data_IF_374219761581
#
_entry.id   IF_374219761581
#
_cell.length_a   1.000
_cell.length_b   1.000
_cell.length_c   1.000
_cell.angle_alpha   90.00
_cell.angle_beta   90.00
_cell.angle_gamma   90.00
#
_symmetry.space_group_name_H-M   'P 1'
#
loop_
_entity.id
_entity.type
_entity.pdbx_description
1 polymer ?
#
# COMPACT_ATOMS: atom_id res chain seq x y z
N UNK A 1 -52.18 -11.31 -35.50
CA UNK A 1 -51.90 -11.81 -37.03
C UNK A 1 -52.81 -10.54 -37.42
N UNK A 2 -52.83 -8.78 -37.41
CA UNK A 2 -53.26 -7.90 -38.28
C UNK A 2 -52.84 -8.38 -40.13
N UNK A 3 -54.07 -8.63 -40.74
CA UNK A 3 -53.52 -8.73 -42.30
C UNK A 3 -53.52 -7.46 -42.88
N UNK A 4 -52.20 -7.28 -43.44
CA UNK A 4 -52.15 -5.96 -44.57
C UNK A 4 -52.80 -6.40 -45.72
N UNK A 5 -53.50 -5.40 -46.48
CA UNK A 5 -53.29 -5.41 -47.55
C UNK A 5 -52.77 -4.42 -48.71
N UNK A 6 -51.74 -5.22 -49.60
CA UNK A 6 -51.18 -4.22 -50.83
C UNK A 6 -52.42 -3.14 -51.34
N UNK A 7 -51.36 -1.91 -51.63
CA UNK A 7 -52.49 -1.79 -52.73
C UNK A 7 -51.78 -1.81 -54.68
N UNK A 8 -52.77 -1.81 -55.00
CA UNK A 8 -52.51 -2.29 -56.52
C UNK A 8 -51.45 -1.53 -56.90
N UNK A 9 -50.39 -2.23 -56.83
CA UNK A 9 -49.29 -1.44 -58.21
C UNK A 9 -48.83 -3.00 -58.41
N UNK A 10 -49.10 -3.13 -59.64
CA UNK A 10 -48.04 -4.14 -60.23
C UNK A 10 -48.02 -3.56 -62.02
N UNK A 11 -47.03 -3.19 -62.36
CA UNK A 11 -46.45 -2.69 -63.37
C UNK A 11 -45.24 -3.18 -63.87
N UNK A 12 -44.40 -3.49 -63.08
CA UNK A 12 -42.93 -3.86 -63.48
C UNK A 12 -42.66 -5.53 -63.10
N UNK A 13 -41.90 -5.89 -64.36
CA UNK A 13 -41.65 -7.49 -64.23
C UNK A 13 -40.97 -7.78 -63.85
N UNK A 14 -39.68 -6.50 -62.94
CA UNK A 14 -38.43 -7.17 -62.72
C UNK A 14 -38.85 -7.23 -60.90
N UNK A 15 -38.31 -8.51 -60.10
CA UNK A 15 -38.28 -8.60 -59.00
C UNK A 15 -37.98 -7.82 -57.43
N UNK A 16 -36.94 -6.78 -57.90
CA UNK A 16 -35.42 -5.89 -57.27
C UNK A 16 -36.65 -4.47 -57.16
N UNK A 17 -37.71 -4.23 -58.51
CA UNK A 17 -38.07 -2.70 -58.29
C UNK A 17 -39.68 -3.11 -57.38
N UNK A 18 -40.15 -3.69 -57.66
CA UNK A 18 -41.40 -5.07 -56.63
C UNK A 18 -41.12 -4.74 -55.04
N UNK A 19 -39.53 -5.01 -54.80
CA UNK A 19 -39.50 -4.82 -53.36
C UNK A 19 -38.99 -3.35 -52.63
N UNK A 20 -38.74 -2.51 -53.66
CA UNK A 20 -38.24 -1.29 -53.18
C UNK A 20 -39.55 -0.43 -53.32
N UNK A 21 -40.42 -0.55 -54.53
CA UNK A 21 -41.79 0.10 -54.28
C UNK A 21 -42.62 -0.52 -53.06
N UNK A 22 -42.19 -1.84 -52.21
CA UNK A 22 -43.02 -2.18 -51.18
C UNK A 22 -42.37 -1.70 -49.82
N UNK A 23 -41.16 -0.87 -49.65
CA UNK A 23 -40.41 -0.62 -48.52
C UNK A 23 -40.94 1.32 -48.68
N UNK A 24 -41.16 1.51 -49.98
CA UNK A 24 -41.44 3.04 -49.64
C UNK A 24 -43.07 3.94 -49.37
N UNK A 25 -44.16 2.44 -49.13
CA UNK A 25 -45.06 3.05 -49.04
C UNK A 25 -45.38 2.11 -47.42
N UNK A 26 -45.68 3.37 -46.53
CA UNK A 26 -45.82 3.26 -44.92
C UNK A 26 -47.12 1.89 -45.06
N UNK A 27 -46.96 0.50 -44.73
CA UNK A 27 -47.98 -0.08 -44.01
C UNK A 27 -49.04 0.10 -43.16
N UNK A 28 -49.81 1.31 -43.27
CA UNK A 28 -50.76 1.27 -42.13
C UNK A 28 -51.65 -0.13 -41.92
N UNK A 29 -51.72 0.16 -40.43
CA UNK A 29 -52.62 -0.86 -40.34
C UNK A 29 -53.91 -0.31 -40.12
N UNK A 30 -54.96 -1.05 -40.46
CA UNK A 30 -56.46 -0.73 -40.52
C UNK A 30 -56.92 -0.72 -38.91
N UNK A 31 -56.91 0.23 -38.18
CA UNK A 31 -57.47 -0.06 -36.98
C UNK A 31 -58.58 -0.03 -36.46
N UNK A 32 -59.52 0.03 -37.93
CA UNK A 32 -60.66 0.64 -36.96
C UNK A 32 -61.57 -0.31 -37.62
N UNK A 33 -61.09 -1.63 -38.04
CA UNK A 33 -62.06 -3.33 -38.30
C UNK A 33 -61.68 -3.81 -37.06
N UNK A 34 -63.15 -4.04 -36.31
CA UNK A 34 -63.83 -5.18 -35.47
C UNK A 34 -62.83 -6.47 -35.64
N UNK A 35 -61.87 -6.98 -34.97
CA UNK A 35 -61.47 -8.30 -35.53
C UNK A 35 -63.01 -9.45 -35.11
N UNK A 36 -63.15 -10.52 -36.25
CA UNK A 36 -64.39 -11.09 -35.53
C UNK A 36 -64.18 -11.89 -34.23
N UNK A 37 -64.71 -12.33 -33.17
CA UNK A 37 -64.26 -13.00 -32.19
C UNK A 37 -63.33 -14.87 -32.65
N UNK A 38 -62.98 -15.39 -32.42
CA UNK A 38 -61.85 -16.25 -32.35
C UNK A 38 -62.66 -17.00 -31.28
N UNK A 39 -63.33 -18.17 -31.64
CA UNK A 39 -63.56 -19.53 -30.78
C UNK A 39 -62.87 -19.65 -29.93
N UNK A 40 -63.20 -20.18 -28.92
CA UNK A 40 -62.12 -20.77 -28.11
C UNK A 40 -61.66 -21.94 -28.51
N UNK A 41 -61.54 -22.81 -29.21
CA UNK A 41 -60.51 -23.92 -30.26
C UNK A 41 -59.98 -23.30 -31.11
N UNK A 42 -59.84 -21.50 -31.60
CA UNK A 42 -58.79 -21.33 -32.26
C UNK A 42 -59.38 -21.16 -33.48
N UNK A 43 -58.78 -21.01 -34.79
CA UNK A 43 -59.21 -20.66 -35.91
C UNK A 43 -59.06 -22.04 -36.64
N UNK A 44 -60.25 -22.39 -37.25
CA UNK A 44 -60.40 -23.62 -38.25
C UNK A 44 -59.67 -23.10 -39.69
N UNK A 45 -58.47 -23.81 -40.24
CA UNK A 45 -58.30 -23.65 -41.83
C UNK A 45 -58.38 -24.87 -42.48
N UNK A 46 -58.93 -24.82 -43.79
CA UNK A 46 -60.08 -25.89 -44.72
C UNK A 46 -58.38 -26.94 -44.60
N UNK A 47 -58.95 -27.93 -44.26
CA UNK A 47 -57.71 -29.18 -44.24
C UNK A 47 -56.71 -28.99 -43.23
N UNK A 48 -56.67 -28.43 -41.95
CA UNK A 48 -55.95 -28.39 -41.52
C UNK A 48 -56.01 -28.34 -39.60
N UNK A 49 -57.31 -28.43 -39.56
CA UNK A 49 -57.60 -28.54 -37.75
C UNK A 49 -58.08 -27.33 -37.49
N UNK A 50 -58.01 -26.87 -36.53
CA UNK A 50 -58.16 -25.98 -35.62
C UNK A 50 -56.71 -25.62 -34.48
N UNK A 51 -56.55 -24.33 -35.06
CA UNK A 51 -54.99 -24.18 -34.85
C UNK A 51 -54.94 -23.09 -33.26
N UNK A 52 -54.53 -23.66 -32.19
CA UNK A 52 -54.62 -23.41 -30.96
C UNK A 52 -54.34 -21.53 -31.17
N UNK A 53 -54.01 -20.82 -30.25
CA UNK A 53 -53.79 -19.40 -30.12
C UNK A 53 -52.06 -19.05 -30.35
N UNK A 54 -51.19 -18.92 -30.70
CA UNK A 54 -49.87 -18.71 -30.20
C UNK A 54 -50.17 -17.64 -29.10
N UNK A 55 -49.80 -17.60 -28.00
CA UNK A 55 -50.21 -16.98 -26.86
C UNK A 55 -49.22 -15.74 -27.54
N UNK A 56 -49.88 -14.36 -27.33
CA UNK A 56 -49.19 -13.04 -27.28
C UNK A 56 -48.55 -13.06 -26.85
N UNK A 57 -47.40 -12.80 -26.86
CA UNK A 57 -45.96 -12.57 -25.99
C UNK A 57 -45.57 -10.60 -26.16
N UNK A 58 -46.05 -10.42 -25.07
CA UNK A 58 -45.83 -9.16 -25.04
C UNK A 58 -44.23 -8.93 -24.68
N UNK A 59 -43.50 -7.63 -26.07
CA UNK A 59 -42.08 -7.47 -26.22
C UNK A 59 -42.03 -6.03 -25.31
N UNK A 60 -41.36 -6.64 -24.28
CA UNK A 60 -40.98 -5.21 -23.35
C UNK A 60 -39.19 -5.20 -23.54
N UNK A 61 -38.88 -3.96 -23.62
CA UNK A 61 -37.66 -3.43 -23.35
C UNK A 61 -37.30 -2.57 -22.20
N UNK A 62 -36.31 -3.44 -21.60
CA UNK A 62 -35.63 -2.67 -20.60
C UNK A 62 -34.47 -3.52 -19.72
N UNK A 63 -33.43 -2.70 -18.54
CA UNK A 63 -33.10 -3.42 -18.00
C UNK A 63 -33.00 -4.89 -17.12
N UNK A 64 -32.06 -5.87 -17.46
CA UNK A 64 -32.17 -7.25 -17.13
C UNK A 64 -32.61 -7.47 -15.59
N UNK A 65 -32.63 -6.39 -14.92
CA UNK A 65 -33.09 -6.22 -13.45
C UNK A 65 -34.75 -6.22 -13.29
N UNK A 66 -35.26 -5.55 -14.65
CA UNK A 66 -36.74 -4.80 -14.45
C UNK A 66 -37.39 -6.07 -15.43
N UNK A 67 -36.96 -6.89 -17.16
CA UNK A 67 -37.65 -7.32 -17.41
C UNK A 67 -37.47 -8.80 -16.93
N UNK A 68 -35.88 -9.58 -17.12
CA UNK A 68 -36.34 -10.78 -16.91
C UNK A 68 -36.53 -11.68 -15.53
N UNK A 69 -37.31 -10.79 -15.01
CA UNK A 69 -36.66 -10.97 -13.00
C UNK A 69 -36.01 -11.28 -12.97
N UNK A 70 -34.73 -11.15 -12.76
CA UNK A 70 -33.23 -11.14 -12.57
C UNK A 70 -32.93 -12.81 -12.69
N UNK A 71 -33.96 -13.65 -14.11
CA UNK A 71 -33.39 -14.73 -13.99
C UNK A 71 -32.45 -14.50 -15.90
N UNK A 72 -31.16 -14.25 -15.74
CA UNK A 72 -30.14 -14.83 -16.80
C UNK A 72 -29.42 -15.96 -16.67
N UNK A 73 -29.63 -16.92 -16.63
CA UNK A 73 -29.49 -18.74 -16.81
C UNK A 73 -28.37 -19.01 -16.76
N UNK A 74 -26.69 -17.75 -17.62
CA UNK A 74 -25.62 -17.64 -18.14
C UNK A 74 -25.65 -16.56 -17.22
N UNK A 75 -25.98 -15.40 -16.14
CA UNK A 75 -25.26 -14.45 -15.56
C UNK A 75 -24.19 -14.89 -14.44
N UNK A 76 -22.94 -14.90 -14.79
CA UNK A 76 -22.04 -14.82 -13.46
C UNK A 76 -22.16 -13.66 -12.92
N UNK A 77 -22.98 -13.81 -11.73
CA UNK A 77 -23.41 -12.68 -10.70
C UNK A 77 -21.89 -12.75 -9.79
N UNK A 78 -21.24 -12.13 -10.36
CA UNK A 78 -19.97 -11.58 -9.78
C UNK A 78 -20.08 -10.02 -9.38
N UNK A 79 -21.28 -9.23 -9.16
CA UNK A 79 -21.03 -8.26 -8.68
C UNK A 79 -19.74 -8.61 -7.37
N UNK A 80 -18.65 -7.86 -7.64
CA UNK A 80 -17.48 -7.74 -6.58
C UNK A 80 -18.04 -6.89 -5.31
N UNK A 81 -18.22 -7.32 -4.40
CA UNK A 81 -18.03 -6.53 -3.17
C UNK A 81 -18.17 -4.92 -3.19
N UNK A 82 -19.18 -4.04 -3.38
CA UNK A 82 -18.97 -3.04 -3.35
C UNK A 82 -18.21 -2.17 -1.90
N UNK A 83 -17.61 -2.50 -1.09
CA UNK A 83 -16.67 -2.51 -0.24
C UNK A 83 -15.36 -2.02 0.11
N UNK A 84 -15.34 -0.86 0.45
CA UNK A 84 -13.94 -0.12 0.12
C UNK A 84 -13.24 0.85 -0.86
N UNK A 85 -12.47 1.43 -1.41
CA UNK A 85 -12.06 2.15 -2.00
C UNK A 85 -12.90 2.04 -3.51
N UNK A 86 -13.14 2.57 -4.24
CA UNK A 86 -13.89 2.53 -5.62
C UNK A 86 -12.51 3.14 -6.06
N UNK A 87 -12.15 1.67 -7.44
CA UNK A 87 -10.99 1.84 -8.08
C UNK A 87 -11.42 1.40 -9.58
N UNK A 88 -12.71 1.30 -10.27
CA UNK A 88 -12.99 1.11 -11.37
C UNK A 88 -14.23 0.53 -11.88
N UNK A 89 -14.51 -0.40 -12.76
CA UNK A 89 -15.53 -0.91 -13.49
C UNK A 89 -15.38 -2.27 -13.64
N UNK A 90 -16.08 -3.36 -13.26
CA UNK A 90 -16.14 -4.74 -14.23
C UNK A 90 -15.99 -4.38 -15.41
N UNK A 91 -15.06 -4.96 -16.43
CA UNK A 91 -15.52 -4.74 -17.81
C UNK A 91 -16.31 -6.05 -17.90
N UNK A 92 -16.58 -7.03 -17.15
CA UNK A 92 -18.08 -8.18 -17.75
C UNK A 92 -19.10 -7.22 -17.29
N UNK A 93 -19.65 -7.15 -16.30
CA UNK A 93 -20.75 -6.53 -15.81
C UNK A 93 -21.01 -5.09 -15.63
N UNK A 94 -19.79 -3.97 -15.76
CA UNK A 94 -19.99 -2.53 -16.06
C UNK A 94 -20.40 -2.20 -14.42
N UNK A 95 -20.27 -2.98 -13.62
CA UNK A 95 -20.81 -2.91 -12.67
C UNK A 95 -19.47 -1.93 -11.41
N UNK A 96 -19.12 -1.14 -10.66
CA UNK A 96 -18.75 -0.44 -9.46
C UNK A 96 -17.65 -1.79 -9.08
N UNK A 97 -16.24 -1.51 -8.95
CA UNK A 97 -15.36 -2.40 -8.03
C UNK A 97 -14.64 -2.01 -7.17
N UNK A 98 -14.46 -2.16 -5.75
CA UNK A 98 -13.88 -1.03 -4.95
C UNK A 98 -12.85 -2.56 -4.31
N UNK A 99 -12.07 -1.99 -3.56
CA UNK A 99 -10.57 -2.61 -3.38
C UNK A 99 -9.90 -2.07 -2.29
N UNK A 100 -9.77 -2.23 -1.71
CA UNK A 100 -8.95 -1.90 -0.59
C UNK A 100 -8.12 -2.45 1.04
N UNK A 101 -7.35 -3.09 1.31
CA UNK A 101 -6.74 -4.61 2.24
C UNK A 101 -8.04 -3.88 3.20
N UNK A 102 -8.18 -3.37 3.86
CA UNK A 102 -8.74 -2.53 5.34
C UNK A 102 -9.67 -3.43 5.32
N UNK A 103 -10.63 -2.48 4.38
CA UNK A 103 -12.27 -2.82 4.03
C UNK A 103 -12.22 -4.33 3.70
N UNK A 104 -11.30 -5.19 2.94
CA UNK A 104 -11.76 -6.41 2.76
C UNK A 104 -11.84 -7.15 3.87
N UNK A 105 -10.63 -7.14 4.33
CA UNK A 105 -10.49 -7.75 5.51
C UNK A 105 -11.75 -7.56 7.28
N UNK A 106 -12.31 -6.16 6.92
CA UNK A 106 -13.11 -5.83 7.80
C UNK A 106 -14.65 -6.82 7.36
N UNK A 107 -14.74 -7.22 6.17
CA UNK A 107 -15.39 -7.50 5.65
C UNK A 107 -15.36 -9.10 5.52
N UNK A 108 -14.32 -9.52 5.80
CA UNK A 108 -14.13 -10.91 6.18
C UNK A 108 -13.56 -11.86 4.63
N UNK A 109 -13.58 -11.21 3.37
CA UNK A 109 -13.17 -11.43 2.18
C UNK A 109 -11.80 -11.83 2.25
N UNK A 110 -10.96 -10.98 2.76
CA UNK A 110 -9.73 -11.60 2.90
C UNK A 110 -9.36 -11.48 4.89
N UNK A 111 -8.18 -12.78 5.16
CA UNK A 111 -7.32 -13.23 6.54
C UNK A 111 -7.13 -12.53 6.83
N UNK A 112 -6.12 -11.51 5.61
CA UNK A 112 -5.39 -10.44 5.89
C UNK A 112 -5.30 -9.46 5.06
N UNK A 113 -4.77 -7.57 6.19
CA UNK A 113 -4.94 -6.71 5.20
C UNK A 113 -3.86 -6.73 4.38
N UNK A 114 -3.54 -7.33 3.73
CA UNK A 114 -2.44 -6.66 2.98
C UNK A 114 -2.60 -6.47 1.31
N UNK A 115 -2.13 -6.15 0.56
CA UNK A 115 -2.21 -5.67 -0.70
C UNK A 115 -0.94 -5.72 -1.72
N UNK A 116 -0.31 -6.60 -2.41
CA UNK A 116 0.86 -6.19 -3.33
C UNK A 116 0.33 -5.69 -4.57
N UNK A 117 1.01 -4.78 -5.07
CA UNK A 117 0.58 -3.88 -6.31
C UNK A 117 2.40 -3.96 -7.30
N UNK A 118 2.00 -4.62 -8.01
CA UNK A 118 2.77 -4.85 -9.53
C UNK A 118 2.52 -4.35 -10.46
N UNK A 119 3.32 -3.82 -11.47
CA UNK A 119 3.72 -3.62 -12.42
C UNK A 119 4.67 -2.93 -13.04
N UNK A 120 4.68 -2.34 -14.38
CA UNK A 120 5.90 -2.14 -14.77
C UNK A 120 5.97 -0.74 -15.22
N UNK A 121 7.01 -0.30 -15.17
CA UNK A 121 7.49 1.81 -15.06
C UNK A 121 6.11 2.26 -16.19
N UNK A 122 5.70 3.46 -15.43
CA UNK A 122 4.91 4.17 -15.92
C UNK A 122 3.51 3.66 -16.43
N UNK A 123 2.69 2.53 -15.89
CA UNK A 123 1.55 2.11 -16.15
C UNK A 123 0.23 2.73 -15.32
N UNK A 124 0.80 3.72 -14.02
CA UNK A 124 -0.17 3.93 -12.84
C UNK A 124 -0.31 3.44 -12.18
N UNK A 125 1.17 2.68 -11.83
CA UNK A 125 0.76 2.18 -10.28
C UNK A 125 1.03 3.44 -9.17
N UNK A 126 1.69 4.22 -9.56
CA UNK A 126 1.60 5.56 -8.42
C UNK A 126 0.30 6.58 -8.13
N UNK A 127 -0.57 6.35 -9.21
CA UNK A 127 -2.20 6.88 -9.50
C UNK A 127 -2.86 5.89 -8.80
N UNK A 128 -2.58 4.30 -8.46
CA UNK A 128 -3.30 3.36 -8.28
C UNK A 128 -3.25 3.68 -6.70
N UNK A 129 -1.94 3.77 -6.02
CA UNK A 129 -1.80 3.95 -5.00
C UNK A 129 -2.27 5.48 -4.34
N UNK A 130 -2.25 6.21 -4.86
CA UNK A 130 -2.56 7.83 -4.52
C UNK A 130 -4.45 7.62 -4.44
N UNK A 131 -5.05 6.90 -5.27
CA UNK A 131 -6.49 6.29 -4.91
C UNK A 131 -6.19 5.38 -4.17
N UNK A 132 -6.17 4.44 -3.55
CA UNK A 132 -6.25 3.85 -2.16
C UNK A 132 -5.82 4.99 -0.89
N UNK A 133 -5.05 5.57 -0.98
CA UNK A 133 -4.29 6.64 0.49
C UNK A 133 -5.66 7.68 -0.09
N UNK A 134 -6.16 7.89 -0.85
CA UNK A 134 -7.20 8.96 -0.60
C UNK A 134 -8.30 8.36 -0.39
N UNK A 135 -8.95 7.55 -1.18
CA UNK A 135 -10.02 6.47 -0.48
C UNK A 135 -10.27 5.85 1.10
N UNK A 136 -8.72 5.68 1.23
CA UNK A 136 -8.81 5.21 2.58
C UNK A 136 -8.55 6.46 3.94
N UNK A 137 -8.36 6.86 3.22
CA UNK A 137 -8.68 8.66 4.20
C UNK A 137 -9.79 9.35 4.11
N UNK A 138 -10.79 8.85 3.24
CA UNK A 138 -11.64 9.58 3.26
C UNK A 138 -12.78 8.19 4.29
N UNK A 139 -12.37 7.08 4.59
CA UNK A 139 -12.88 6.12 5.38
C UNK A 139 -11.96 6.51 6.19
N UNK A 140 -11.98 7.42 7.12
CA UNK A 140 -10.95 7.55 8.16
C UNK A 140 -9.44 6.46 8.49
N UNK A 141 -9.03 6.22 7.46
CA UNK A 141 -7.32 5.85 7.90
C UNK A 141 -6.05 6.31 7.12
N UNK A 142 -5.72 6.47 8.33
CA UNK A 142 -3.99 7.50 8.15
C UNK A 142 -3.30 6.43 7.41
N UNK A 143 -2.59 6.89 6.19
CA UNK A 143 -0.95 6.64 5.41
C UNK A 143 -0.06 6.51 5.87
N UNK A 144 0.66 5.98 6.16
CA UNK A 144 2.44 6.27 6.97
C UNK A 144 3.14 5.50 5.47
N UNK A 145 3.63 6.84 4.61
CA UNK A 145 4.79 6.59 3.54
C UNK A 145 6.18 6.63 4.04
N UNK A 146 6.68 5.21 4.48
CA UNK A 146 8.15 5.34 4.92
C UNK A 146 9.15 6.15 3.97
N UNK A 147 8.80 5.96 2.62
CA UNK A 147 9.76 6.50 1.85
C UNK A 147 9.55 6.79 0.26
N UNK A 148 9.25 8.34 -0.22
CA UNK A 148 8.48 8.65 -1.08
C UNK A 148 9.81 8.82 -1.58
N UNK A 149 10.88 8.24 -2.51
CA UNK A 149 12.01 8.26 -3.44
C UNK A 149 11.74 9.44 -4.76
N UNK A 150 10.37 9.65 -5.42
CA UNK A 150 9.96 10.12 -6.29
C UNK A 150 8.87 10.77 -5.67
N UNK A 151 8.72 12.13 -5.14
CA UNK A 151 7.60 13.16 -4.46
C UNK A 151 6.26 13.18 -4.93
N UNK A 152 5.93 11.42 -4.82
CA UNK A 152 4.79 11.45 -5.54
C UNK A 152 3.20 11.22 -4.38
N UNK A 153 3.88 10.99 -3.31
CA UNK A 153 2.82 11.50 -2.08
C UNK A 153 3.03 12.44 -1.40
N UNK A 154 4.02 12.92 -1.44
CA UNK A 154 4.38 14.32 -0.69
C UNK A 154 2.94 15.33 -0.80
N UNK A 155 2.92 15.68 -2.01
CA UNK A 155 1.49 16.39 -2.76
C UNK A 155 0.46 16.25 -2.12
N UNK A 156 0.00 14.41 -2.16
CA UNK A 156 -1.24 14.10 -2.15
C UNK A 156 -1.57 14.43 -0.02
N UNK A 157 -0.66 13.67 0.14
CA UNK A 157 -0.39 13.99 1.84
C UNK A 157 -0.61 15.53 2.50
N UNK A 158 -0.07 16.59 1.35
CA UNK A 158 -0.23 17.90 1.84
C UNK A 158 -2.07 18.46 1.63
N UNK A 159 -2.58 17.92 0.74
CA UNK A 159 -3.63 18.24 0.34
C UNK A 159 -4.60 17.76 1.35
N UNK A 160 -4.24 16.15 1.73
CA UNK A 160 -5.07 15.57 3.08
C UNK A 160 -4.41 16.35 4.18
N UNK A 161 -3.94 17.51 4.57
CA UNK A 161 -3.49 18.12 5.55
C UNK A 161 -2.54 17.39 6.60
N UNK A 162 -1.92 16.48 6.34
CA UNK A 162 -1.12 15.21 6.74
C UNK A 162 0.36 16.29 6.77
N UNK A 163 1.13 15.31 7.28
CA UNK A 163 2.54 16.01 7.80
C UNK A 163 3.59 15.25 6.71
N UNK A 164 4.52 16.16 5.94
CA UNK A 164 5.46 15.57 5.20
C UNK A 164 7.09 15.77 6.09
N UNK A 165 7.36 15.08 5.88
CA UNK A 165 9.37 14.99 6.48
C UNK A 165 10.04 14.87 5.70
N UNK A 166 11.09 15.74 5.38
CA UNK A 166 11.68 15.79 4.29
C UNK A 166 13.26 15.23 5.08
N UNK A 167 13.41 14.32 4.33
CA UNK A 167 14.96 13.59 4.36
C UNK A 167 15.95 14.14 4.04
N UNK A 168 17.55 14.16 3.93
CA UNK A 168 17.82 14.82 2.73
C UNK A 168 19.57 15.07 4.01
N UNK A 169 20.53 15.10 3.78
CA UNK A 169 21.66 16.03 3.98
C UNK A 169 21.92 17.09 3.92
N UNK A 170 21.90 17.75 5.31
CA UNK A 170 21.72 19.42 5.52
C UNK A 170 19.78 19.60 5.54
N UNK A 171 18.98 18.60 5.01
CA UNK A 171 17.54 19.13 5.12
C UNK A 171 16.77 18.25 6.42
N UNK A 172 16.81 17.63 6.81
CA UNK A 172 16.70 16.49 7.53
C UNK A 172 17.00 15.32 8.10
N UNK A 173 17.08 15.02 9.64
CA UNK A 173 17.99 13.78 10.36
C UNK A 173 17.06 13.17 10.99
N UNK A 174 16.89 11.77 10.99
CA UNK A 174 16.60 10.63 12.11
C UNK A 174 17.80 10.29 12.90
N UNK A 175 17.30 10.31 14.01
CA UNK A 175 18.20 9.63 14.91
C UNK A 175 17.47 8.10 15.09
N UNK A 176 18.55 7.14 14.99
CA UNK A 176 18.09 5.55 14.38
C UNK A 176 18.11 4.73 16.17
N UNK A 177 18.98 5.76 17.01
CA UNK A 177 18.57 5.39 18.40
C UNK A 177 16.97 6.44 19.16
N UNK A 178 16.59 7.28 18.27
CA UNK A 178 15.17 7.94 19.32
C UNK A 178 14.05 6.90 19.03
N UNK A 179 13.36 6.62 20.20
CA UNK A 179 11.81 5.91 20.44
C UNK A 179 10.74 6.40 19.46
N UNK A 180 10.86 7.78 19.24
CA UNK A 180 9.71 8.97 19.41
C UNK A 180 9.02 8.66 20.32
N UNK A 181 7.37 8.86 20.11
CA UNK A 181 6.45 8.43 20.89
C UNK A 181 6.58 7.22 21.91
N UNK A 182 7.41 6.22 21.67
CA UNK A 182 7.56 5.74 22.84
C UNK A 182 8.16 6.10 23.96
N UNK A 183 9.50 6.67 23.91
CA UNK A 183 10.36 7.78 24.94
C UNK A 183 9.32 8.57 26.20
N UNK A 184 8.18 9.17 25.58
CA UNK A 184 7.58 10.01 26.25
C UNK A 184 5.94 8.90 27.12
N UNK A 185 5.55 7.58 26.24
CA UNK A 185 5.26 5.93 26.91
C UNK A 185 6.08 5.84 27.79
N UNK A 186 6.57 5.98 27.66
CA UNK A 186 8.25 4.88 28.62
C UNK A 186 8.12 5.91 29.93
N UNK A 187 8.06 7.68 29.93
CA UNK A 187 7.36 8.08 31.06
C UNK A 187 6.36 7.78 31.85
N UNK A 188 5.38 7.73 31.14
CA UNK A 188 4.32 7.36 32.25
C UNK A 188 3.95 6.50 32.26
N UNK A 189 4.32 5.29 32.04
CA UNK A 189 4.39 3.82 32.61
C UNK A 189 5.16 3.65 33.77
N UNK A 190 4.19 2.67 34.42
CA UNK A 190 4.98 2.58 35.77
C UNK A 190 5.23 0.25 35.57
N UNK A 191 6.02 -0.05 36.64
CA UNK A 191 5.86 -1.80 37.02
C UNK A 191 6.29 -2.39 36.23
N UNK A 192 5.26 -3.50 35.72
CA UNK A 192 5.72 -4.31 34.53
C UNK A 192 5.73 -3.86 33.20
N UNK A 193 4.59 -3.18 32.67
CA UNK A 193 4.70 -2.58 31.53
C UNK A 193 5.45 -1.76 31.01
N UNK A 194 5.79 -1.14 32.28
CA UNK A 194 7.22 0.25 31.77
C UNK A 194 8.34 -1.09 30.94
N UNK A 195 8.66 -2.26 32.30
CA UNK A 195 9.80 -2.76 31.99
C UNK A 195 9.39 -3.52 30.66
N UNK A 196 8.12 -4.25 30.20
CA UNK A 196 8.26 -4.93 29.32
C UNK A 196 9.16 -3.64 27.65
N UNK A 197 7.71 -2.93 27.60
CA UNK A 197 8.08 -1.89 26.95
C UNK A 197 9.77 -1.25 26.38
N UNK A 198 10.55 -1.28 27.70
CA UNK A 198 11.61 -0.72 27.57
C UNK A 198 12.20 -1.89 26.73
N UNK A 199 12.34 -3.22 27.13
CA UNK A 199 13.05 -4.29 26.83
C UNK A 199 12.67 -4.59 25.40
N UNK A 200 11.50 -4.21 24.60
CA UNK A 200 11.15 -4.41 23.89
C UNK A 200 11.52 -3.04 23.02
N UNK A 201 11.68 -2.03 23.43
CA UNK A 201 12.52 -0.64 22.76
C UNK A 201 14.22 -0.68 22.51
N UNK A 202 14.78 -1.81 23.53
CA UNK A 202 15.75 -2.01 23.42
C UNK A 202 16.30 -2.60 22.39
N UNK A 203 15.30 -3.83 22.20
CA UNK A 203 15.65 -4.97 20.81
C UNK A 203 15.81 -4.41 19.77
N UNK A 204 14.67 -3.68 19.71
CA UNK A 204 14.62 -2.86 18.36
C UNK A 204 15.25 -1.92 17.78
N UNK A 205 15.77 -1.46 18.62
CA UNK A 205 17.06 -0.20 18.84
C UNK A 205 18.43 -0.86 18.30
N UNK A 206 18.89 -2.53 18.65
CA UNK A 206 19.79 -2.81 18.31
C UNK A 206 19.85 -3.73 17.13
N UNK A 207 18.32 -4.35 16.59
CA UNK A 207 18.40 -4.93 15.53
C UNK A 207 18.28 -3.90 14.15
N UNK A 208 17.96 -2.42 14.66
CA UNK A 208 18.00 -1.47 13.55
C UNK A 208 19.62 -0.99 13.09
N UNK A 209 20.15 -1.22 14.21
CA UNK A 209 21.45 -0.55 14.55
C UNK A 209 22.27 -1.46 13.81
N UNK A 210 22.35 -3.02 13.91
CA UNK A 210 22.97 -3.86 13.59
C UNK A 210 22.84 -3.75 11.73
N UNK A 211 21.22 -3.51 11.71
CA UNK A 211 20.60 -3.45 9.92
C UNK A 211 21.40 -2.26 9.59
N UNK A 212 22.07 -1.25 10.12
CA UNK A 212 22.32 0.30 9.45
C UNK A 212 24.48 -0.33 9.39
N UNK A 213 24.35 -0.88 10.44
CA UNK A 213 26.18 -0.97 10.46
C UNK A 213 26.22 -2.26 9.00
N UNK A 214 25.77 -2.96 8.84
CA UNK A 214 25.18 -4.00 7.87
C UNK A 214 25.35 -3.12 6.46
N UNK A 215 24.18 -2.60 6.43
CA UNK A 215 24.02 -1.58 5.23
C UNK A 215 25.15 -0.79 4.87
N UNK A 216 26.04 0.14 5.76
CA UNK A 216 27.31 0.50 5.81
C UNK A 216 28.63 0.02 5.37
N UNK A 217 29.05 -1.49 5.45
CA UNK A 217 29.59 -2.07 5.82
C UNK A 217 29.89 -2.97 4.47
N UNK A 218 28.82 -3.31 3.73
CA UNK A 218 28.21 -3.53 2.19
C UNK A 218 28.61 -2.62 1.29
N UNK A 219 28.04 -1.20 1.90
CA UNK A 219 28.43 0.03 0.68
C UNK A 219 29.67 0.40 0.61
N UNK A 220 30.44 0.10 1.70
CA UNK A 220 32.57 -0.07 1.41
C UNK A 220 33.31 -0.72 0.67
N UNK A 221 32.31 -2.37 0.28
CA UNK A 221 33.18 -3.25 -0.64
C UNK A 221 33.23 -2.77 -2.01
N UNK A 222 32.23 -1.97 -2.19
CA UNK A 222 32.46 -1.24 -3.97
C UNK A 222 34.00 -0.76 -4.02
N UNK A 223 34.63 -0.66 -2.56
CA UNK A 223 36.22 0.62 -3.08
C UNK A 223 37.22 -0.13 -2.59
N UNK A 224 36.91 -1.59 -2.97
CA UNK A 224 38.47 -2.40 -2.27
C UNK A 224 38.55 -2.78 -1.10
N UNK A 225 38.67 -4.05 -1.16
CA UNK A 225 39.12 -4.99 0.25
C UNK A 225 37.70 -5.84 0.52
N UNK A 226 37.65 -7.13 0.35
CA UNK A 226 36.69 -8.23 1.04
C UNK A 226 36.91 -7.96 2.55
N UNK A 227 36.17 -6.97 3.19
CA UNK A 227 35.85 -6.59 4.76
C UNK A 227 34.53 -7.91 5.30
N UNK A 228 34.84 -7.89 6.37
CA UNK A 228 33.66 -8.61 6.75
C UNK A 228 32.22 -8.10 6.52
N UNK A 229 31.45 -9.23 6.03
CA UNK A 229 29.86 -9.14 5.55
C UNK A 229 29.17 -9.11 6.80
N UNK A 230 29.01 -7.87 7.47
CA UNK A 230 28.08 -7.70 8.49
C UNK A 230 28.69 -7.62 9.85
N UNK A 231 27.85 -7.52 10.93
CA UNK A 231 28.21 -8.05 12.14
C UNK A 231 28.19 -8.96 13.18
N UNK A 232 29.49 -9.20 13.52
CA UNK A 232 29.43 -10.65 13.76
C UNK A 232 28.53 -10.81 15.21
N UNK A 233 28.88 -12.24 15.58
CA UNK A 233 27.87 -12.69 16.86
C UNK A 233 28.92 -11.64 17.72
N UNK A 234 30.06 -11.61 18.14
CA UNK A 234 30.44 -10.79 19.52
C UNK A 234 29.93 -9.21 19.25
N UNK A 235 30.27 -8.59 18.63
CA UNK A 235 29.89 -7.71 18.28
C UNK A 235 28.59 -7.26 18.30
N UNK A 236 27.31 -7.94 18.38
CA UNK A 236 26.08 -8.24 18.15
C UNK A 236 25.87 -8.26 19.90
N UNK A 237 26.17 -9.10 20.32
CA UNK A 237 26.47 -9.01 21.89
C UNK A 237 26.54 -7.92 22.81
N UNK A 238 27.73 -7.44 22.03
CA UNK A 238 28.60 -6.29 22.31
C UNK A 238 27.61 -5.03 22.46
N UNK A 239 27.18 -4.84 21.24
CA UNK A 239 25.76 -3.26 21.01
C UNK A 239 24.81 -3.86 21.51
N UNK A 240 24.38 -4.94 21.87
CA UNK A 240 23.55 -5.31 22.87
C UNK A 240 23.34 -4.75 24.34
N UNK A 241 24.59 -4.95 24.81
CA UNK A 241 24.66 -4.59 25.96
C UNK A 241 24.81 -3.02 25.53
N UNK A 242 26.19 -2.73 25.18
CA UNK A 242 25.92 -1.01 25.34
C UNK A 242 24.70 -0.32 24.68
N UNK A 243 23.61 -0.95 24.17
CA UNK A 243 22.61 -0.01 23.65
C UNK A 243 21.34 0.18 24.87
N UNK A 244 21.69 -1.12 25.64
CA UNK A 244 20.99 -1.16 27.03
C UNK A 244 21.65 0.15 27.98
N UNK A 245 23.10 -0.31 28.37
CA UNK A 245 23.61 0.01 29.35
C UNK A 245 23.89 1.73 29.17
N UNK A 246 23.74 2.31 28.13
CA UNK A 246 22.96 3.55 27.17
C UNK A 246 21.63 4.18 27.82
N UNK A 247 20.89 3.21 27.10
CA UNK A 247 19.41 4.03 27.70
C UNK A 247 19.19 3.84 29.77
N UNK A 248 19.87 2.95 30.05
CA UNK A 248 19.70 3.12 31.74
C UNK A 248 20.39 4.30 32.17
N UNK A 249 21.53 4.79 31.56
CA UNK A 249 22.18 6.24 31.64
C UNK A 249 21.29 7.28 31.07
N UNK A 250 20.78 7.50 30.06
CA UNK A 250 20.22 8.68 29.65
C UNK A 250 18.62 8.43 29.23
N UNK A 251 17.91 7.57 29.63
CA UNK A 251 16.82 7.19 29.82
C UNK A 251 15.70 8.15 31.05
N UNK A 252 16.18 8.73 31.42
CA UNK A 252 15.58 9.67 32.29
C UNK A 252 15.72 10.92 31.48
N UNK A 253 16.43 11.17 30.54
CA UNK A 253 16.52 12.73 29.61
C UNK A 253 15.45 12.73 28.77
N UNK A 254 15.55 14.56 29.01
CA UNK A 254 14.03 14.35 27.97
C UNK A 254 14.65 14.69 26.47
N UNK A 255 16.06 14.27 25.91
CA UNK A 255 15.97 13.61 24.48
C UNK A 255 16.51 12.60 24.70
N UNK A 256 16.67 11.53 23.66
CA UNK A 256 17.01 10.38 23.49
C UNK A 256 18.62 10.68 23.02
N UNK A 257 19.55 9.41 23.55
CA UNK A 257 21.17 9.58 23.24
C UNK A 257 20.71 9.27 21.54
N UNK A 258 22.15 9.86 20.93
CA UNK A 258 22.47 9.80 19.55
C UNK A 258 23.52 8.86 19.44
N UNK A 259 23.70 8.47 18.18
CA UNK A 259 25.16 7.46 17.64
C UNK A 259 26.57 7.92 18.13
N UNK A 260 26.49 9.52 18.98
CA UNK A 260 27.66 9.58 18.85
C UNK A 260 27.96 9.24 20.54
N UNK A 261 27.05 9.42 21.39
CA UNK A 261 26.71 9.09 22.90
C UNK A 261 27.02 7.06 23.01
N UNK A 262 26.85 6.71 21.86
CA UNK A 262 26.80 4.94 21.75
C UNK A 262 28.44 5.05 21.71
N UNK A 263 29.41 5.37 20.82
CA UNK A 263 30.47 5.38 20.53
C UNK A 263 31.09 5.81 21.39
N UNK A 264 31.22 7.26 22.46
CA UNK A 264 31.46 7.51 23.23
C UNK A 264 31.47 6.65 24.47
N UNK A 265 30.46 6.04 24.51
CA UNK A 265 30.16 5.17 25.75
C UNK A 265 30.69 3.45 25.33
N UNK A 266 30.84 2.89 24.37
CA UNK A 266 31.85 2.03 23.75
C UNK A 266 33.80 2.47 23.66
N UNK A 267 33.94 3.84 23.76
CA UNK A 267 34.88 3.92 24.22
C UNK A 267 35.28 4.03 25.14
N UNK A 268 34.28 4.46 26.21
CA UNK A 268 34.72 4.67 27.90
C UNK A 268 35.13 2.99 28.34
N UNK A 269 34.62 1.94 27.56
CA UNK A 269 34.34 0.81 28.20
C UNK A 269 33.66 0.31 29.52
N UNK A 270 32.45 0.68 30.06
CA UNK A 270 31.58 0.22 31.08
C UNK A 270 32.30 -0.86 31.72
N UNK A 271 31.80 -1.61 32.59
CA UNK A 271 32.25 -3.17 33.46
C UNK A 271 31.59 -3.83 32.44
N UNK A 272 30.11 -3.20 32.31
CA UNK A 272 29.26 -4.42 31.64
C UNK A 272 29.35 -4.81 29.94
N UNK A 273 29.74 -3.58 29.68
CA UNK A 273 30.22 -3.89 28.08
C UNK A 273 31.47 -4.52 27.73
N UNK A 274 32.43 -4.34 28.91
CA UNK A 274 33.65 -5.09 29.00
C UNK A 274 33.93 -6.85 28.91
N UNK A 275 32.49 -6.86 29.89
CA UNK A 275 32.10 -8.40 30.93
C UNK A 275 31.29 -8.71 29.37
N UNK A 276 30.54 -8.17 28.33
CA UNK A 276 30.51 -8.79 26.79
C UNK A 276 31.52 -9.12 25.60
N UNK A 277 32.40 -7.93 25.71
CA UNK A 277 33.50 -8.37 24.60
C UNK A 277 34.65 -9.35 25.17
N UNK A 278 34.69 -9.40 26.24
CA UNK A 278 36.06 -9.96 26.92
C UNK A 278 35.58 -10.44 28.38
N UNK A 279 35.31 -11.74 28.11
CA UNK A 279 34.29 -12.49 29.18
C UNK A 279 35.54 -13.22 30.10
N UNK A 280 36.45 -13.48 29.99
CA UNK A 280 37.63 -13.94 30.61
C UNK A 280 38.50 -13.08 31.58
N UNK A 281 38.49 -12.13 30.70
CA UNK A 281 39.91 -10.64 31.12
C UNK A 281 39.18 -9.35 30.65
N UNK A 282 38.17 -9.24 31.86
CA UNK A 282 37.59 -7.78 31.15
C UNK A 282 37.96 -6.51 31.59
N UNK A 283 39.26 -6.66 32.72
CA UNK A 283 39.87 -5.85 32.93
C UNK A 283 41.13 -5.54 31.80
N UNK A 284 41.25 -6.41 30.55
CA UNK A 284 42.21 -6.26 30.01
C UNK A 284 41.97 -4.50 28.42
N UNK A 285 42.66 -3.97 28.64
CA UNK A 285 42.36 -2.85 28.12
C UNK A 285 42.75 -2.88 26.34
N UNK A 286 43.83 -3.88 25.95
CA UNK A 286 44.71 -3.99 24.77
C UNK A 286 43.58 -5.42 24.42
N UNK A 287 42.72 -6.43 25.04
CA UNK A 287 41.43 -7.20 24.39
C UNK A 287 40.64 -6.37 24.21
N UNK A 288 39.77 -5.51 25.21
CA UNK A 288 38.93 -4.88 24.83
C UNK A 288 38.57 -3.88 23.61
N UNK A 289 40.18 -3.02 23.48
CA UNK A 289 40.19 -1.85 22.67
C UNK A 289 40.49 -3.17 20.69
N UNK A 290 40.91 -4.09 21.27
CA UNK A 290 41.26 -5.01 19.59
C UNK A 290 39.85 -5.11 19.49
N UNK A 291 38.63 -6.17 19.95
CA UNK A 291 37.19 -6.08 20.19
C UNK A 291 36.19 -5.12 19.70
N UNK A 292 36.46 -3.78 19.87
CA UNK A 292 35.42 -3.25 19.89
C UNK A 292 36.36 -1.69 18.44
N UNK A 293 37.53 -1.93 18.08
CA UNK A 293 38.07 -0.98 16.97
C UNK A 293 37.00 -1.27 16.01
N UNK A 294 36.28 -2.18 15.59
CA UNK A 294 36.18 -2.41 14.03
C UNK A 294 34.73 -0.89 14.73
N UNK A 295 33.72 -1.70 15.49
CA UNK A 295 32.67 -0.79 15.81
C UNK A 295 32.40 0.13 16.21
N UNK A 296 33.97 0.90 16.71
CA UNK A 296 34.10 1.98 17.06
C UNK A 296 34.13 3.09 15.73
N UNK A 297 35.42 2.17 15.27
CA UNK A 297 35.34 2.76 13.44
C UNK A 297 33.94 3.10 13.00
N UNK A 298 33.12 2.16 12.95
CA UNK A 298 31.53 2.28 11.90
C UNK A 298 31.02 3.08 12.72
N UNK A 299 30.61 3.36 13.90
CA UNK A 299 29.99 4.27 14.71
C UNK A 299 30.08 5.86 14.72
N UNK A 300 31.93 5.64 14.34
CA UNK A 300 32.09 6.82 14.38
C UNK A 300 31.89 7.43 13.03
N UNK A 301 31.49 6.64 11.73
CA UNK A 301 30.91 6.74 10.41
C UNK A 301 29.87 7.74 10.88
N UNK A 302 28.82 6.98 11.46
CA UNK A 302 27.84 7.76 11.87
C UNK A 302 27.46 9.11 12.51
N UNK A 303 28.51 8.84 13.02
CA UNK A 303 28.26 9.62 14.17
C UNK A 303 28.99 11.26 13.82
N UNK A 304 30.20 11.33 12.82
CA UNK A 304 30.31 12.41 12.09
C UNK A 304 29.83 12.89 11.10
N UNK A 305 29.60 14.18 11.02
CA UNK A 305 28.98 14.89 10.37
C UNK A 305 29.39 15.48 8.88
N UNK A 306 30.23 15.21 8.89
CA UNK A 306 31.25 15.16 7.67
C UNK A 306 31.11 14.25 6.59
N UNK A 307 30.92 13.24 7.12
CA UNK A 307 30.15 11.53 6.40
C UNK A 307 28.95 11.64 5.81
N UNK A 308 28.69 10.78 4.71
CA UNK A 308 27.29 10.81 4.05
C UNK A 308 26.47 9.85 4.60
N UNK A 309 27.10 9.07 6.01
CA UNK A 309 25.51 8.76 7.15
C UNK A 309 25.52 9.62 8.21
N UNK A 310 26.64 10.42 8.56
CA UNK A 310 26.43 11.45 9.74
C UNK A 310 25.75 12.91 9.49
N UNK A 311 25.31 12.71 8.16
CA UNK A 311 24.67 14.13 7.94
C UNK A 311 22.91 13.47 8.36
N UNK A 312 22.74 12.28 8.23
CA UNK A 312 21.39 12.12 7.74
C UNK A 312 21.32 11.01 9.75
N UNK A 313 22.44 10.66 10.47
CA UNK A 313 21.85 9.60 11.48
C UNK A 313 22.58 9.82 12.67
N UNK A 314 23.90 11.17 12.46
CA UNK A 314 24.20 11.67 13.19
C UNK A 314 23.95 12.68 14.40
N UNK A 315 22.41 12.92 14.52
CA UNK A 315 22.27 14.05 15.07
C UNK A 315 20.29 13.45 15.64
N UNK A 316 19.67 14.42 16.59
CA UNK A 316 18.60 14.50 16.82
C UNK A 316 17.58 14.29 15.62
N UNK A 317 16.55 13.16 15.57
CA UNK A 317 15.61 13.82 15.39
C UNK A 317 14.57 14.93 14.69
N UNK A 318 14.88 15.21 13.51
CA UNK A 318 14.63 16.86 13.47
C UNK A 318 12.89 17.40 13.25
N UNK A 319 12.12 15.90 12.67
CA UNK A 319 10.70 16.12 12.79
C UNK A 319 9.97 15.28 13.65
N UNK A 320 9.21 14.84 14.75
CA UNK A 320 8.17 13.95 15.04
C UNK A 320 7.11 13.54 14.36
N UNK A 321 6.85 12.13 13.60
CA UNK A 321 5.82 11.60 13.43
C UNK A 321 4.54 11.81 14.25
N UNK A 322 3.99 12.46 13.37
CA UNK A 322 2.28 12.42 14.17
C UNK A 322 1.25 11.62 13.37
N UNK A 323 1.02 10.37 14.33
CA UNK A 323 -0.09 9.84 14.05
C UNK A 323 -1.13 9.26 13.54
N UNK A 324 -1.56 10.71 14.40
CA UNK A 324 -3.03 11.34 14.15
C UNK A 324 -3.62 11.96 12.68
N UNK A 325 -2.83 12.28 11.73
CA UNK A 325 -2.45 12.59 10.32
C UNK A 325 -1.69 11.65 9.23
N UNK A 326 -2.03 11.82 8.01
CA UNK A 326 -1.49 10.73 7.51
C UNK A 326 0.18 11.50 7.14
N UNK A 327 1.34 11.08 7.01
CA UNK A 327 2.37 11.26 7.20
C UNK A 327 3.23 10.20 5.76
N UNK A 328 4.12 11.06 5.22
CA UNK A 328 4.83 10.89 3.92
C UNK A 328 6.49 11.31 4.67
N UNK A 329 7.57 10.30 4.36
CA UNK A 329 8.94 10.52 4.36
C UNK A 329 9.49 10.63 3.18
N UNK A 330 9.83 12.15 2.40
CA UNK A 330 10.14 12.38 1.40
C UNK A 330 11.59 12.37 1.18
N UNK A 331 12.07 11.26 0.81
CA UNK A 331 13.24 10.94 0.62
C UNK A 331 14.14 11.12 -0.52
N UNK A 332 13.08 12.18 -1.43
CA UNK A 332 13.69 12.46 -2.68
C UNK A 332 15.28 12.68 -2.93
N UNK A 333 15.32 13.82 -2.06
CA UNK A 333 16.75 14.36 -1.88
C UNK A 333 17.69 13.34 -2.28
N UNK A 334 17.58 12.44 -1.61
CA UNK A 334 18.49 11.13 -1.72
C UNK A 334 18.48 10.30 -2.61
N UNK A 335 17.65 10.29 -3.20
CA UNK A 335 17.90 9.94 -4.81
C UNK A 335 19.27 9.28 -5.87
N UNK A 336 19.93 10.40 -5.36
CA UNK A 336 21.12 10.71 -5.88
C UNK A 336 22.60 10.77 -4.68
N UNK A 337 22.15 10.19 -3.71
CA UNK A 337 23.15 10.05 -2.19
C UNK A 337 23.47 8.42 -1.91
N UNK A 338 23.50 7.31 -3.32
CA UNK A 338 23.73 6.04 -3.29
C UNK A 338 23.14 5.00 -2.42
N UNK A 339 22.74 3.74 -3.04
CA UNK A 339 21.71 3.12 -2.77
C UNK A 339 22.22 2.26 -1.52
N UNK A 340 22.79 2.48 -0.80
CA UNK A 340 23.05 1.91 0.45
C UNK A 340 22.52 3.05 1.63
N UNK A 341 22.49 4.22 1.28
CA UNK A 341 22.15 5.66 2.27
C UNK A 341 20.37 5.66 2.07
N UNK A 342 20.25 5.10 0.69
CA UNK A 342 18.65 5.04 0.63
C UNK A 342 18.19 3.43 1.37
N UNK A 343 19.03 2.64 1.89
CA UNK A 343 18.68 1.39 2.10
C UNK A 343 18.84 1.76 3.56
N UNK A 344 19.25 2.19 3.96
CA UNK A 344 19.85 3.15 5.94
C UNK A 344 18.14 3.46 5.89
N UNK A 345 18.24 5.23 5.47
CA UNK A 345 16.91 5.25 5.52
C UNK A 345 15.43 4.63 5.47
N UNK A 346 15.37 3.93 4.88
CA UNK A 346 14.39 3.33 4.45
C UNK A 346 13.96 2.53 5.74
N UNK A 347 15.27 1.28 6.32
CA UNK A 347 15.56 0.44 7.32
C UNK A 347 14.65 1.85 8.57
N UNK A 348 15.79 2.67 8.69
CA UNK A 348 14.92 3.68 9.82
C UNK A 348 13.87 3.93 10.03
N UNK A 349 13.11 4.43 8.85
CA UNK A 349 11.47 4.80 8.70
C UNK A 349 10.81 4.01 8.97
N UNK A 350 10.81 2.51 8.72
CA UNK A 350 9.90 1.50 9.10
C UNK A 350 10.01 1.08 10.23
N UNK A 351 10.98 1.50 11.23
CA UNK A 351 11.07 1.12 12.49
C UNK A 351 10.80 2.23 13.47
#
# INVERSE_FOLDING_TARGET
MRLFRKPDSAASSDPVERMEALLEAPLRAETDRPYPPIPWRGRRIRGGGYASLMPTVDEFFGTSSQVCGGFWPFGTDMALPVEGVPVGRSLATGAGVCCDPISWFKAGIIKQPSMFLLGLPAIGKSTFVRRQVLGLSALGMNAIIPGDLKPDYASLVGMLGGQVIRLGAGIGVVNPLDPGDLHYALQRLDGKARKDLADYYNDTRCALMEVLLTIMRTGRESDADAGQRGVTARESDILSVAVRVLYERCGGDPQPPVVADLRDLLASGPREVREAAVYDDPGNDELYAAQVRGLLADLHGFANRMTKFGRLFGEQTTARIDLSRPVDFDISALAQSGDDVVAAVLATTWT
#
